data_IF_878651887950
#
_entry.id   IF_878651887950
#
_cell.length_a   1.000
_cell.length_b   1.000
_cell.length_c   1.000
_cell.angle_alpha   90.00
_cell.angle_beta   90.00
_cell.angle_gamma   90.00
#
_symmetry.space_group_name_H-M   'P 1'
#
loop_
_entity.id
_entity.type
_entity.pdbx_description
1 polymer ?
#
# COMPACT_ATOMS: atom_id res chain seq x y z
N UNK A 1 -16.76 1.93 -4.23
CA UNK A 1 -15.42 0.97 -5.03
C UNK A 1 -15.90 0.02 -5.40
N UNK A 2 -15.49 -0.48 -6.97
CA UNK A 2 -15.88 -1.30 -7.44
C UNK A 2 -15.96 -3.28 -6.96
N UNK A 3 -16.82 -3.63 -7.27
CA UNK A 3 -16.82 -4.85 -6.43
C UNK A 3 -15.63 -6.12 -6.66
N UNK A 4 -14.95 -5.78 -8.19
CA UNK A 4 -13.93 -6.42 -8.55
C UNK A 4 -12.78 -5.70 -7.47
N UNK A 5 -12.31 -4.48 -7.42
CA UNK A 5 -11.51 -3.93 -6.46
C UNK A 5 -11.36 -4.75 -4.72
N UNK A 6 -13.04 -4.81 -4.63
CA UNK A 6 -12.89 -5.51 -3.04
C UNK A 6 -13.03 -6.82 -3.40
N UNK A 7 -12.92 -7.53 -4.00
CA UNK A 7 -12.55 -8.35 -4.04
C UNK A 7 -10.99 -8.95 -3.61
N UNK A 8 -10.62 -8.28 -4.97
CA UNK A 8 -9.11 -8.85 -4.85
C UNK A 8 -8.67 -7.64 -3.53
N UNK A 9 -8.84 -6.77 -3.01
CA UNK A 9 -8.61 -5.92 -1.12
C UNK A 9 -8.84 -7.39 -0.83
N UNK A 10 -9.70 -7.90 -0.55
CA UNK A 10 -10.42 -9.58 0.71
C UNK A 10 -9.14 -9.97 0.16
N UNK A 11 -9.05 -10.61 -0.99
CA UNK A 11 -7.89 -11.41 -1.20
C UNK A 11 -6.49 -11.75 -0.65
N UNK A 12 -6.06 -10.09 -0.63
CA UNK A 12 -4.83 -9.59 -0.63
C UNK A 12 -4.52 -9.97 0.91
N UNK A 13 -5.84 -9.33 1.54
CA UNK A 13 -5.91 -9.66 3.00
C UNK A 13 -6.05 -11.08 3.49
N UNK A 14 -6.21 -12.12 2.97
CA UNK A 14 -6.03 -12.81 3.68
C UNK A 14 -4.57 -13.64 3.00
N UNK A 15 -3.95 -13.09 2.17
CA UNK A 15 -2.20 -13.61 1.79
C UNK A 15 -1.60 -12.72 2.79
N UNK A 16 -1.46 -11.29 2.54
CA UNK A 16 -0.60 -10.14 3.41
C UNK A 16 -0.96 -9.95 4.99
N UNK A 17 -2.31 -10.54 5.48
CA UNK A 17 -2.83 -10.02 6.72
C UNK A 17 -3.09 -8.66 6.50
N UNK A 18 -4.38 -8.38 7.48
CA UNK A 18 -4.72 -6.89 7.63
C UNK A 18 -4.22 -6.06 8.66
N UNK A 19 -3.02 -5.35 7.31
CA UNK A 19 -2.14 -4.75 8.21
C UNK A 19 -1.89 -3.58 6.42
N UNK A 20 -1.75 -2.21 7.18
CA UNK A 20 -1.43 -0.61 6.33
C UNK A 20 0.18 -1.72 5.94
N UNK A 21 0.53 -1.22 4.40
CA UNK A 21 1.74 -1.58 4.04
C UNK A 21 2.74 0.02 4.33
N UNK A 22 2.41 0.69 4.88
CA UNK A 22 3.09 2.28 5.17
C UNK A 22 3.28 1.69 6.76
N UNK A 23 1.97 1.70 7.81
CA UNK A 23 2.05 1.35 8.63
C UNK A 23 1.91 0.46 9.78
N UNK A 24 2.68 0.14 10.14
CA UNK A 24 2.40 -1.55 10.97
C UNK A 24 1.36 -1.49 12.04
N UNK A 25 0.54 -0.81 12.18
CA UNK A 25 -0.60 -0.69 13.58
C UNK A 25 -1.35 -1.62 12.89
N UNK A 26 -1.71 -2.31 14.00
CA UNK A 26 -2.64 -3.39 13.32
C UNK A 26 -3.91 -2.81 13.51
N UNK A 27 -5.22 -3.55 12.34
CA UNK A 27 -6.61 -2.39 11.72
C UNK A 27 -7.14 -3.71 12.23
N UNK A 28 -8.33 -3.91 13.87
CA UNK A 28 -9.04 -4.53 14.44
C UNK A 28 -10.06 -4.82 13.69
N UNK A 29 -10.64 -5.78 12.95
CA UNK A 29 -12.08 -5.86 12.24
C UNK A 29 -12.77 -5.46 11.18
N UNK A 30 -11.78 -4.11 10.95
CA UNK A 30 -12.61 -3.16 9.35
C UNK A 30 -11.68 -3.41 8.74
N UNK A 31 -12.21 -4.54 7.37
CA UNK A 31 -11.87 -4.75 6.61
C UNK A 31 -11.93 -3.35 5.50
N UNK A 32 -12.92 -2.28 5.80
CA UNK A 32 -13.15 -1.32 5.42
C UNK A 32 -12.20 -0.40 5.37
N UNK A 33 -11.52 -0.32 6.22
CA UNK A 33 -10.40 0.65 6.54
C UNK A 33 -9.25 0.72 5.68
N UNK A 34 -9.34 -0.95 5.38
CA UNK A 34 -7.99 -0.84 4.26
C UNK A 34 -8.45 -0.55 2.66
N UNK A 35 -7.92 0.18 1.89
CA UNK A 35 -7.83 0.46 0.80
C UNK A 35 -6.73 -0.24 -0.39
N UNK A 36 -7.74 -0.34 -1.50
CA UNK A 36 -6.68 -1.02 -2.71
C UNK A 36 -6.15 0.42 -3.13
N UNK A 37 -4.29 0.19 -3.53
CA UNK A 37 -3.65 1.52 -4.23
C UNK A 37 -3.21 0.63 -4.80
N UNK A 38 -3.64 1.66 -6.53
CA UNK A 38 -2.63 1.03 -7.65
C UNK A 38 -1.52 1.50 -7.60
N UNK A 39 -0.31 0.76 -7.50
CA UNK A 39 1.44 1.09 -7.69
C UNK A 39 1.71 1.85 -8.98
N UNK A 40 0.70 1.30 -9.90
CA UNK A 40 1.27 2.05 -11.43
C UNK A 40 -0.43 2.61 -11.49
N UNK A 41 -0.57 3.60 -11.41
CA UNK A 41 -2.06 4.78 -11.11
C UNK A 41 -2.70 4.41 -12.15
N UNK A 42 -4.33 4.54 -12.32
CA UNK A 42 -5.11 4.65 -13.43
C UNK A 42 -4.69 5.37 -14.35
N UNK A 43 -4.23 6.76 -14.24
CA UNK A 43 -3.81 7.96 -15.16
C UNK A 43 -2.53 7.07 -16.01
N UNK A 44 -1.69 6.22 -15.75
CA UNK A 44 -0.66 5.86 -16.46
C UNK A 44 -1.28 4.55 -16.74
N UNK A 45 -2.49 4.26 -17.04
CA UNK A 45 -2.99 2.95 -17.40
C UNK A 45 -2.58 1.84 -16.31
N UNK A 46 -2.86 2.39 -14.88
CA UNK A 46 -2.72 1.15 -14.04
C UNK A 46 -3.63 -0.04 -14.13
N UNK A 47 -3.39 -1.68 -13.69
CA UNK A 47 -4.80 -2.20 -13.92
C UNK A 47 -4.88 -2.42 -12.57
N UNK A 48 -6.55 -2.66 -12.50
CA UNK A 48 -7.12 -2.95 -11.17
C UNK A 48 -7.09 -4.57 -10.94
N UNK A 49 -5.37 -5.00 -10.74
CA UNK A 49 -4.94 -6.62 -10.52
C UNK A 49 -3.93 -6.68 -9.21
N UNK A 50 -4.17 -7.73 -8.84
CA UNK A 50 -3.32 -8.44 -7.77
C UNK A 50 -2.41 -7.04 -7.84
N UNK A 51 -1.26 -7.76 -8.97
CA UNK A 51 0.25 -7.49 -8.77
C UNK A 51 0.52 -5.71 -9.19
N UNK A 52 -0.56 -5.00 -9.15
CA UNK A 52 -0.58 -3.65 -9.28
C UNK A 52 -1.34 -2.53 -7.99
N UNK A 53 -1.35 -3.92 -6.72
CA UNK A 53 -2.20 -3.62 -5.67
C UNK A 53 -1.35 -3.52 -4.17
N UNK A 54 -1.88 -2.29 -3.86
CA UNK A 54 -1.03 -2.19 -2.23
C UNK A 54 -2.16 -2.19 -1.20
N UNK A 55 -1.85 -2.64 0.05
CA UNK A 55 -3.41 -2.52 0.82
C UNK A 55 -2.70 -1.30 1.79
N UNK A 56 -3.42 -0.40 1.88
CA UNK A 56 -3.41 0.94 2.59
C UNK A 56 -4.58 1.34 3.52
N UNK A 57 -4.36 1.66 4.78
CA UNK A 57 -5.64 2.35 5.67
C UNK A 57 -5.99 4.03 4.81
N UNK A 58 -7.07 4.16 4.83
CA UNK A 58 -7.73 4.97 4.40
C UNK A 58 -7.04 6.36 4.78
N UNK A 59 -6.48 6.62 6.15
CA UNK A 59 -5.71 7.32 6.21
C UNK A 59 -4.32 7.73 5.78
N UNK A 60 -3.54 6.34 5.49
CA UNK A 60 -1.93 6.32 4.90
C UNK A 60 -2.63 6.53 3.38
N UNK A 61 -3.15 6.44 2.76
CA UNK A 61 -3.87 6.58 1.16
C UNK A 61 -3.47 7.64 0.94
N UNK A 62 -4.40 8.84 1.96
CA UNK A 62 -4.68 9.95 1.98
C UNK A 62 -2.70 10.89 2.16
N UNK A 63 -2.74 10.18 2.99
CA UNK A 63 -0.94 10.51 3.41
C UNK A 63 -0.20 10.40 1.98
N UNK A 64 -0.29 9.21 1.22
CA UNK A 64 0.58 8.72 -0.17
C UNK A 64 0.24 10.03 -1.09
N UNK A 65 -1.12 10.55 -0.99
CA UNK A 65 -1.27 11.29 -2.01
C UNK A 65 -0.76 12.65 -2.21
N UNK A 66 -0.70 13.17 -0.96
CA UNK A 66 0.14 14.25 -0.04
C UNK A 66 1.31 14.26 -0.88
N UNK A 67 1.96 13.11 -0.58
CA UNK A 67 3.13 13.01 -0.73
C UNK A 67 3.71 12.64 -2.22
N UNK A 68 2.33 12.24 -2.92
CA UNK A 68 2.99 12.18 -4.25
C UNK A 68 3.05 13.71 -5.09
N UNK A 69 1.90 14.66 -4.59
CA UNK A 69 2.09 16.60 -4.90
C UNK A 69 3.68 17.02 -3.89
N UNK A 70 4.01 16.46 -3.18
CA UNK A 70 5.05 17.07 -2.56
C UNK A 70 6.36 16.56 -2.31
N UNK A 71 6.44 15.53 -2.08
CA UNK A 71 7.53 14.74 -1.83
C UNK A 71 7.51 13.19 -3.12
N UNK A 72 7.38 13.42 -4.37
CA UNK A 72 7.56 12.68 -5.19
C UNK A 72 8.20 11.73 -5.81
N UNK A 73 9.57 12.02 -4.84
CA UNK A 73 10.46 11.14 -4.96
C UNK A 73 10.31 9.73 -4.28
N UNK A 74 9.74 10.17 -2.76
CA UNK A 74 9.23 9.60 -1.82
C UNK A 74 8.70 8.89 -2.18
N UNK A 75 7.79 9.09 -2.78
CA UNK A 75 6.06 8.66 -3.27
C UNK A 75 6.68 7.35 -4.52
N UNK A 76 7.51 7.70 -5.06
CA UNK A 76 8.14 6.63 -6.20
C UNK A 76 8.78 5.42 -5.19
N UNK A 77 9.76 5.89 -3.98
CA UNK A 77 10.18 4.94 -3.31
C UNK A 77 9.53 3.66 -2.72
N UNK A 78 8.11 4.37 -1.99
CA UNK A 78 7.58 3.42 -1.29
C UNK A 78 6.55 3.05 -2.51
N UNK A 79 6.25 3.23 -3.65
CA UNK A 79 5.69 2.30 -4.53
C UNK A 79 6.72 1.29 -4.86
N UNK A 80 8.03 1.33 -5.04
CA UNK A 80 8.92 0.32 -4.97
C UNK A 80 8.62 -0.34 -4.42
N UNK A 81 8.95 -0.02 -2.69
CA UNK A 81 8.81 -1.27 -2.02
C UNK A 81 7.43 -1.58 -1.65
N UNK A 82 6.17 -1.16 -2.04
CA UNK A 82 4.80 -1.77 -2.41
C UNK A 82 5.39 -3.22 -3.62
N UNK A 83 5.77 -2.40 -4.72
CA UNK A 83 5.99 -3.68 -5.95
C UNK A 83 6.92 -4.85 -5.28
N UNK A 84 7.71 -4.99 -4.54
CA UNK A 84 8.95 -5.57 -3.90
C UNK A 84 7.84 -6.67 -2.81
N UNK A 85 7.12 -6.08 -2.02
CA UNK A 85 6.73 -7.21 -0.93
C UNK A 85 5.30 -7.55 -1.80
N UNK A 86 4.58 -6.65 -3.17
CA UNK A 86 3.55 -7.17 -3.33
C UNK A 86 3.85 -9.17 -4.05
N UNK A 87 5.18 -8.70 -4.33
CA UNK A 87 5.18 -10.28 -5.18
C UNK A 87 5.68 -11.54 -4.26
N UNK A 88 5.96 -10.95 -2.98
CA UNK A 88 6.91 -11.98 -1.86
C UNK A 88 5.55 -13.10 -1.38
N UNK A 89 4.31 -12.48 -2.14
CA UNK A 89 2.89 -13.05 -1.58
C UNK A 89 2.97 -14.19 0.43
N UNK A 90 3.42 -13.06 1.13
CA UNK A 90 3.67 -13.33 2.72
C UNK A 90 3.55 -11.92 3.02
N UNK A 91 3.08 -12.03 4.37
CA UNK A 91 3.00 -10.60 5.49
C UNK A 91 3.70 -9.69 5.37
N UNK A 92 3.71 -8.61 5.49
CA UNK A 92 5.03 -7.66 5.81
C UNK A 92 5.74 -8.18 6.80
N UNK A 93 7.40 -7.68 6.58
CA UNK A 93 8.26 -8.26 7.65
C UNK A 93 8.34 -6.67 8.65
N UNK A 94 8.79 -7.17 9.62
CA UNK A 94 10.07 -6.04 10.43
C UNK A 94 10.60 -5.04 9.57
N UNK A 95 11.66 -6.14 8.72
CA UNK A 95 12.51 -5.50 7.83
C UNK A 95 11.89 -4.30 6.59
N UNK A 96 10.41 -4.86 6.59
CA UNK A 96 10.13 -4.03 5.25
C UNK A 96 9.77 -2.90 5.69
N UNK A 97 9.32 -2.78 7.54
CA UNK A 97 8.72 -1.64 8.33
C UNK A 97 9.65 -0.92 8.61
N UNK A 98 10.93 -1.42 8.13
CA UNK A 98 12.35 -0.65 9.15
C UNK A 98 12.54 0.40 7.60
N UNK A 99 12.19 -0.08 6.40
CA UNK A 99 12.62 0.03 5.39
C UNK A 99 11.64 1.12 4.83
N UNK A 100 10.34 1.06 5.04
CA UNK A 100 9.45 2.34 5.49
C UNK A 100 9.80 3.68 6.07
N UNK A 101 10.04 3.26 7.05
CA UNK A 101 10.48 3.84 8.23
C UNK A 101 12.17 5.01 7.61
N UNK A 102 12.85 4.03 6.84
CA UNK A 102 14.11 4.67 6.17
C UNK A 102 13.33 5.84 5.29
N UNK A 103 12.94 5.40 4.48
CA UNK A 103 12.27 6.17 3.43
C UNK A 103 11.55 7.47 3.92
N UNK A 104 10.62 7.46 4.96
CA UNK A 104 9.94 7.88 5.69
C UNK A 104 10.82 9.43 6.64
N UNK A 105 11.48 9.28 7.03
CA UNK A 105 12.59 10.06 7.41
C UNK A 105 13.18 10.86 6.77
N UNK A 106 13.32 10.67 5.56
CA UNK A 106 14.00 11.74 4.86
C UNK A 106 12.77 13.14 4.33
N UNK A 107 11.90 12.86 5.10
CA UNK A 107 10.83 14.49 5.16
C UNK A 107 11.11 15.26 5.83
N UNK A 108 11.48 15.77 5.80
CA UNK A 108 12.07 17.27 6.92
C UNK A 108 10.27 18.00 7.36
#
# INVERSE_FOLDING_TARGET
MSDKVRKLKEEMIQVYGLKCWINELWIPNKKDILTFHHIIEKRNKGKEIWENGALLSLYKHNYLNYLDLYYHSIYNELNGLFYDLNRTYAPPTDEYYDEVKRVLRRIK
#
